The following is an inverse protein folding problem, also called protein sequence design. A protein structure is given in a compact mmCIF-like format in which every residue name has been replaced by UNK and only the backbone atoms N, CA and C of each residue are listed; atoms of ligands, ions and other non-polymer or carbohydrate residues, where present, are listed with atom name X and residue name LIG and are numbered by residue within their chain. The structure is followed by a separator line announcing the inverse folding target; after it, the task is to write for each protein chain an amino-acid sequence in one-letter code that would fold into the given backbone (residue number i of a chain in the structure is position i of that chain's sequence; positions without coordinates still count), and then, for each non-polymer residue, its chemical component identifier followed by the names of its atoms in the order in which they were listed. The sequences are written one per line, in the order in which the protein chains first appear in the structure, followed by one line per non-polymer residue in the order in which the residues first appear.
data_IF_980141432943
#
_entry.id   IF_980141432943
#
_cell.length_a   1.000
_cell.length_b   1.000
_cell.length_c   1.000
_cell.angle_alpha   90.00
_cell.angle_beta   90.00
_cell.angle_gamma   90.00
#
_symmetry.space_group_name_H-M   'P 1'
#
loop_
_entity.id
_entity.type
_entity.pdbx_description
1 polymer ?
#
# COMPACT_ATOMS: atom_id res chain seq x y z
N UNK A 1 52.17 11.91 7.64
CA UNK A 1 52.55 11.05 7.99
C UNK A 1 51.63 10.71 9.61
N UNK A 2 49.93 10.34 9.31
CA UNK A 2 49.29 9.62 10.48
C UNK A 2 48.27 8.74 9.19
N UNK A 3 48.41 7.71 9.28
CA UNK A 3 47.34 6.69 9.10
C UNK A 3 46.41 6.59 10.32
N UNK A 4 45.21 5.86 9.97
CA UNK A 4 44.43 5.19 10.91
C UNK A 4 42.90 5.91 10.85
N UNK A 5 41.87 4.92 10.05
CA UNK A 5 41.79 3.45 10.41
C UNK A 5 40.86 3.01 9.26
N UNK A 6 40.82 2.18 8.44
CA UNK A 6 40.04 1.16 7.53
C UNK A 6 39.14 0.72 8.87
N UNK A 7 37.59 0.95 8.37
CA UNK A 7 36.61 0.52 9.04
C UNK A 7 36.66 -0.75 8.13
N UNK A 8 36.53 -1.53 9.17
CA UNK A 8 36.44 -3.01 9.16
C UNK A 8 34.48 -3.06 8.87
N UNK A 9 34.11 -3.24 7.45
CA UNK A 9 32.93 -4.06 7.21
C UNK A 9 32.74 -5.04 7.71
N UNK A 10 31.90 -5.02 9.27
CA UNK A 10 31.52 -6.18 9.90
C UNK A 10 30.46 -6.90 8.75
N UNK A 11 31.07 -8.28 8.19
CA UNK A 11 30.21 -8.54 7.33
C UNK A 11 28.87 -8.70 8.12
N UNK A 12 27.93 -8.02 7.07
CA UNK A 12 26.76 -7.95 7.35
C UNK A 12 25.93 -9.80 6.62
N UNK A 13 25.16 -10.19 7.78
CA UNK A 13 24.58 -11.74 7.56
C UNK A 13 23.93 -11.54 6.39
N UNK A 14 24.01 -12.45 5.02
CA UNK A 14 23.42 -12.12 3.88
C UNK A 14 22.16 -12.60 3.88
N UNK A 15 21.34 -11.60 3.56
CA UNK A 15 19.50 -11.28 3.83
C UNK A 15 18.70 -12.61 3.65
N UNK A 16 19.14 -13.54 2.53
CA UNK A 16 18.78 -14.59 2.20
C UNK A 16 19.63 -15.46 2.63
N UNK A 17 20.34 -15.54 3.43
CA UNK A 17 21.40 -16.85 3.72
C UNK A 17 22.35 -16.86 2.72
N UNK A 18 22.74 -18.23 2.97
CA UNK A 18 23.94 -18.72 1.83
C UNK A 18 22.47 -19.31 0.62
N UNK A 19 23.35 -18.88 -0.63
CA UNK A 19 22.65 -18.70 -1.79
C UNK A 19 23.45 -19.53 -2.12
N UNK A 20 22.90 -20.90 -3.45
CA UNK A 20 23.98 -21.61 -4.45
C UNK A 20 24.62 -20.85 -5.25
N UNK A 21 26.01 -21.41 -5.77
CA UNK A 21 26.76 -20.45 -6.61
C UNK A 21 25.78 -20.73 -8.08
N UNK A 22 24.68 -21.47 -8.85
CA UNK A 22 24.27 -21.34 -9.82
C UNK A 22 22.88 -20.97 -9.33
N UNK A 23 22.55 -19.57 -10.03
CA UNK A 23 21.30 -19.29 -9.72
C UNK A 23 20.39 -18.30 -10.64
N UNK A 24 19.75 -17.77 -11.06
CA UNK A 24 19.02 -16.54 -12.28
C UNK A 24 18.16 -15.82 -11.62
N UNK A 25 18.57 -14.74 -11.24
CA UNK A 25 17.12 -13.99 -10.87
C UNK A 25 16.08 -13.28 -11.62
N UNK A 26 14.40 -13.32 -11.51
CA UNK A 26 13.72 -13.30 -12.32
C UNK A 26 12.70 -12.34 -11.47
N UNK A 27 12.45 -11.09 -11.49
CA UNK A 27 11.55 -10.15 -10.96
C UNK A 27 9.90 -10.15 -11.72
N UNK A 28 8.78 -10.06 -10.40
CA UNK A 28 7.43 -10.06 -11.05
C UNK A 28 7.16 -8.58 -10.72
N UNK A 29 7.07 -7.56 -11.40
CA UNK A 29 6.35 -6.78 -11.07
C UNK A 29 4.98 -6.10 -11.52
N UNK A 30 3.93 -5.15 -10.41
CA UNK A 30 2.78 -4.83 -11.21
C UNK A 30 2.41 -3.49 -10.06
N UNK A 31 1.50 -2.73 -10.76
CA UNK A 31 1.28 -1.72 -9.66
C UNK A 31 0.27 -2.33 -8.58
N UNK A 32 -0.49 -3.21 -8.85
CA UNK A 32 -1.50 -3.99 -8.10
C UNK A 32 -1.92 -5.74 -8.03
N UNK A 33 -2.54 -6.22 -7.51
CA UNK A 33 -2.74 -8.02 -7.83
C UNK A 33 -4.09 -7.77 -8.43
N UNK A 34 -4.42 -9.20 -8.80
CA UNK A 34 -5.89 -9.76 -9.74
C UNK A 34 -7.18 -9.82 -9.01
N UNK A 35 -6.87 -9.84 -7.39
CA UNK A 35 -8.12 -10.69 -6.96
C UNK A 35 -8.26 -9.81 -5.64
N UNK A 36 -9.23 -8.96 -5.57
CA UNK A 36 -10.00 -8.58 -4.37
C UNK A 36 -8.89 -9.40 -2.93
N UNK A 37 -8.78 -9.49 -1.56
CA UNK A 37 -8.79 -9.86 -0.78
C UNK A 37 -9.34 -8.31 0.74
N UNK A 38 -10.14 -9.28 1.50
CA UNK A 38 -10.68 -8.35 2.52
C UNK A 38 -9.94 -8.21 4.08
N UNK A 39 -8.96 -7.83 3.47
CA UNK A 39 -7.84 -7.76 4.84
C UNK A 39 -7.31 -6.05 4.96
N UNK A 40 -6.42 -6.31 5.85
CA UNK A 40 -5.09 -4.84 6.27
C UNK A 40 -4.47 -5.47 6.51
N UNK A 41 -3.24 -4.90 4.67
CA UNK A 41 -1.74 -5.23 5.72
C UNK A 41 -0.86 -3.87 5.73
N UNK A 42 -1.58 -3.07 5.68
CA UNK A 42 -0.62 -1.41 6.23
C UNK A 42 -1.53 -0.48 7.16
N UNK A 43 -1.24 0.57 6.89
CA UNK A 43 -2.47 2.07 7.16
C UNK A 43 -2.70 2.87 6.12
N UNK A 44 -2.14 2.35 4.81
CA UNK A 44 -2.65 3.42 3.81
C UNK A 44 -4.22 3.06 3.31
N UNK A 45 -4.59 2.43 3.97
CA UNK A 45 -6.14 2.19 3.25
C UNK A 45 -6.31 1.56 2.01
N UNK A 46 -5.20 1.22 1.25
CA UNK A 46 -5.39 1.01 0.20
C UNK A 46 -6.01 -0.57 -0.20
N UNK A 47 -6.87 -0.74 -0.83
CA UNK A 47 -7.89 -1.99 -1.02
C UNK A 47 -6.18 -3.28 -1.48
N UNK A 48 -6.26 -4.17 -0.44
CA UNK A 48 -5.67 -5.18 -0.52
C UNK A 48 -5.80 -6.35 -2.02
N UNK A 49 -4.99 -6.94 -2.25
CA UNK A 49 -5.05 -7.63 -3.82
C UNK A 49 -4.32 -8.90 -3.60
N UNK A 50 -4.58 -9.77 -4.18
CA UNK A 50 -3.75 -11.03 -4.22
C UNK A 50 -3.42 -11.45 -5.82
N UNK A 51 -2.35 -11.47 -6.06
CA UNK A 51 -1.81 -12.18 -7.25
C UNK A 51 -0.68 -13.64 -7.10
N UNK A 52 -1.34 -14.59 -8.41
CA UNK A 52 -0.68 -15.94 -8.15
C UNK A 52 0.60 -15.28 -9.05
N UNK A 53 1.63 -16.20 -8.53
CA UNK A 53 2.79 -15.97 -9.45
C UNK A 53 4.11 -17.57 -9.67
N UNK A 54 3.46 -17.98 -10.48
CA UNK A 54 4.08 -19.45 -11.02
C UNK A 54 4.99 -19.44 -11.47
N UNK A 55 6.01 -20.06 -10.10
CA UNK A 55 7.82 -20.32 -11.21
C UNK A 55 7.56 -21.68 -11.96
N UNK A 56 7.99 -21.90 -13.38
CA UNK A 56 8.55 -23.20 -13.98
C UNK A 56 9.47 -22.81 -14.94
N UNK A 57 10.40 -23.02 -14.14
CA UNK A 57 12.13 -22.99 -14.26
C UNK A 57 12.23 -24.41 -14.24
N UNK A 58 12.29 -25.58 -15.05
CA UNK A 58 13.09 -26.46 -14.33
C UNK A 58 14.45 -26.58 -14.92
N UNK A 59 15.10 -27.33 -13.86
CA UNK A 59 16.62 -27.62 -13.25
C UNK A 59 17.44 -26.52 -13.13
N UNK A 60 16.67 -25.33 -13.05
CA UNK A 60 17.18 -24.02 -11.97
C UNK A 60 16.74 -23.79 -11.06
N UNK A 61 18.15 -22.86 -9.99
CA UNK A 61 17.52 -22.50 -9.31
C UNK A 61 17.33 -20.85 -9.24
N UNK A 62 16.28 -20.43 -8.52
CA UNK A 62 15.68 -18.90 -8.72
C UNK A 62 15.66 -18.43 -7.52
N UNK A 63 16.18 -17.50 -7.34
CA UNK A 63 15.75 -15.64 -6.90
C UNK A 63 14.80 -15.04 -7.21
N UNK A 64 14.17 -14.87 -6.65
CA UNK A 64 12.33 -14.56 -7.21
C UNK A 64 12.23 -13.23 -6.03
N UNK A 65 12.36 -12.06 -7.19
CA UNK A 65 11.84 -10.73 -6.82
C UNK A 65 10.59 -10.35 -6.94
N UNK A 66 9.59 -9.80 -6.17
CA UNK A 66 8.46 -9.64 -6.08
C UNK A 66 8.33 -7.87 -5.61
N UNK A 67 7.18 -7.15 -6.55
CA UNK A 67 7.43 -5.71 -6.09
C UNK A 67 5.71 -5.49 -6.90
N UNK A 68 5.32 -4.24 -5.79
CA UNK A 68 4.04 -3.88 -6.42
C UNK A 68 3.91 -2.49 -5.59
N UNK A 69 2.89 -1.73 -6.33
CA UNK A 69 2.91 -0.19 -5.77
C UNK A 69 1.73 -0.58 -4.24
N UNK A 70 0.39 -0.77 -4.85
CA UNK A 70 -0.58 -1.08 -4.03
C UNK A 70 -0.11 -2.24 -2.80
N UNK A 71 -0.89 -2.61 -1.66
CA UNK A 71 -0.85 -3.56 -0.66
C UNK A 71 -0.94 -5.10 -1.79
N UNK A 72 -0.08 -5.82 -1.78
CA UNK A 72 -0.20 -7.44 -2.48
C UNK A 72 0.01 -8.55 -1.76
N UNK A 73 -0.93 -9.43 -1.80
CA UNK A 73 -0.61 -10.89 -1.34
C UNK A 73 0.00 -11.62 -2.53
N UNK A 74 1.42 -11.91 -2.60
CA UNK A 74 1.86 -12.44 -3.35
C UNK A 74 1.29 -14.01 -3.28
N UNK A 75 1.20 -14.90 -3.90
CA UNK A 75 0.53 -16.02 -3.75
C UNK A 75 1.71 -16.84 -4.32
N UNK A 76 2.73 -17.32 -3.93
CA UNK A 76 3.72 -18.02 -5.10
C UNK A 76 4.02 -19.51 -5.09
N UNK A 77 3.59 -19.86 -6.29
CA UNK A 77 3.59 -21.12 -6.85
C UNK A 77 5.01 -21.52 -7.33
N UNK A 78 5.38 -23.43 -7.83
CA UNK A 78 6.19 -23.86 -8.80
C UNK A 78 6.09 -25.22 -9.42
N UNK A 79 6.40 -25.20 -9.97
CA UNK A 79 6.65 -26.48 -10.63
C UNK A 79 7.52 -27.66 -9.96
N UNK A 80 7.64 -28.99 -9.97
CA UNK A 80 8.31 -30.02 -8.88
C UNK A 80 9.48 -29.90 -9.21
N UNK A 81 10.25 -29.42 -10.52
CA UNK A 81 11.45 -29.70 -11.17
C UNK A 81 12.28 -28.22 -11.17
N UNK A 82 11.36 -27.21 -10.75
CA UNK A 82 11.97 -25.77 -10.36
C UNK A 82 12.22 -25.73 -8.91
N UNK A 83 13.64 -25.13 -8.46
CA UNK A 83 13.83 -25.01 -7.16
C UNK A 83 13.92 -23.22 -7.08
N UNK A 84 13.03 -22.99 -5.89
CA UNK A 84 13.11 -21.21 -5.74
C UNK A 84 14.01 -20.93 -4.20
N UNK A 85 15.09 -20.49 -4.05
CA UNK A 85 16.18 -20.80 -3.00
C UNK A 85 16.28 -19.07 -2.64
N UNK A 86 15.45 -17.92 -3.20
CA UNK A 86 15.58 -16.84 -2.29
C UNK A 86 14.20 -16.30 -2.62
N UNK A 87 13.83 -15.57 -1.99
CA UNK A 87 12.88 -14.57 -2.29
C UNK A 87 12.92 -13.13 -1.61
N UNK A 88 12.71 -12.22 -2.45
CA UNK A 88 13.14 -10.75 -2.03
C UNK A 88 11.21 -10.18 -2.63
N UNK A 89 10.74 -9.80 -1.74
CA UNK A 89 9.50 -8.82 -1.80
C UNK A 89 9.95 -7.35 -1.61
N UNK A 90 9.11 -6.45 -2.21
CA UNK A 90 8.90 -5.05 -2.15
C UNK A 90 8.09 -3.91 -2.59
N UNK A 91 8.02 -3.41 -2.05
CA UNK A 91 6.95 -2.21 -2.58
C UNK A 91 6.83 -0.86 -1.93
N UNK A 92 5.54 -0.29 -2.46
CA UNK A 92 5.60 1.05 -1.63
C UNK A 92 4.48 0.99 -0.44
N UNK A 93 3.56 0.23 -0.52
CA UNK A 93 1.98 -0.23 0.68
C UNK A 93 2.75 -1.46 1.24
N UNK A 94 2.09 -2.21 2.31
CA UNK A 94 2.22 -3.40 2.71
C UNK A 94 2.34 -4.68 1.87
N UNK A 95 3.08 -5.63 1.61
CA UNK A 95 3.26 -6.80 1.26
C UNK A 95 3.30 -7.72 1.42
N UNK A 96 2.81 -8.90 1.65
CA UNK A 96 2.52 -10.43 1.93
C UNK A 96 3.08 -11.31 1.47
N UNK A 97 4.04 -12.23 1.73
CA UNK A 97 4.26 -13.73 1.01
C UNK A 97 3.61 -14.92 1.52
N UNK A 98 3.07 -14.96 0.28
CA UNK A 98 2.11 -17.15 0.78
C UNK A 98 2.55 -18.18 -0.25
N UNK A 99 2.11 -19.41 0.21
CA UNK A 99 2.33 -20.27 -0.87
C UNK A 99 3.50 -20.92 -0.88
N UNK A 100 4.71 -20.33 -0.29
CA UNK A 100 6.54 -21.37 0.35
C UNK A 100 6.52 -21.91 1.65
N UNK A 101 7.16 -22.71 1.29
CA UNK A 101 7.48 -22.57 2.66
C UNK A 101 8.04 -22.21 3.60
N UNK A 102 7.91 -21.57 5.16
CA UNK A 102 8.73 -20.88 6.12
C UNK A 102 10.18 -21.27 5.92
N UNK A 103 11.11 -22.25 5.64
CA UNK A 103 12.70 -22.29 5.66
C UNK A 103 12.79 -21.61 4.32
N UNK A 104 12.05 -21.54 3.30
CA UNK A 104 12.37 -20.67 2.15
C UNK A 104 13.37 -19.23 2.25
N UNK A 105 14.12 -19.02 2.13
CA UNK A 105 14.98 -17.54 2.51
C UNK A 105 14.01 -16.47 2.00
N UNK A 106 13.59 -15.73 2.85
CA UNK A 106 12.42 -14.39 2.24
C UNK A 106 13.20 -13.40 3.36
N UNK A 107 13.18 -11.68 2.24
CA UNK A 107 12.65 -11.02 2.83
C UNK A 107 11.41 -10.31 2.21
N UNK A 108 10.92 -9.26 3.45
CA UNK A 108 10.25 -8.13 3.18
C UNK A 108 10.16 -6.91 3.13
N UNK A 109 10.13 -5.73 2.57
CA UNK A 109 10.57 -4.44 2.84
C UNK A 109 9.28 -3.67 2.18
N UNK A 110 8.73 -2.40 2.73
CA UNK A 110 7.97 -2.25 2.12
C UNK A 110 8.34 -0.35 2.60
N UNK A 111 7.51 0.73 1.95
CA UNK A 111 7.84 1.97 1.80
C UNK A 111 7.11 2.42 3.19
N UNK A 112 6.02 1.97 3.62
CA UNK A 112 4.61 1.73 4.82
C UNK A 112 5.41 0.96 5.79
N UNK A 113 5.34 -0.16 5.71
CA UNK A 113 5.96 -0.96 7.03
C UNK A 113 7.36 -1.09 7.26
N UNK A 114 8.23 -0.49 6.41
CA UNK A 114 9.58 -0.83 6.13
C UNK A 114 10.23 -2.04 6.17
N UNK A 115 11.45 -2.35 6.58
CA UNK A 115 12.02 -3.52 6.59
C UNK A 115 13.52 -4.15 6.51
N UNK A 116 14.29 -4.94 6.33
CA UNK A 116 15.80 -5.25 6.20
C UNK A 116 16.35 -4.68 5.26
N UNK A 117 15.78 -4.16 4.50
CA UNK A 117 16.41 -3.57 2.72
C UNK A 117 15.71 -2.45 2.90
N UNK A 118 16.58 -1.20 1.84
CA UNK A 118 15.84 0.01 1.27
C UNK A 118 14.72 -0.48 0.79
N UNK A 119 13.72 -0.04 0.77
CA UNK A 119 12.54 -0.45 -0.35
C UNK A 119 12.87 -0.20 -2.15
N UNK A 120 12.10 -0.55 -2.73
CA UNK A 120 12.24 -0.92 -4.26
C UNK A 120 10.65 -0.68 -4.40
N UNK A 121 10.25 -0.21 -5.70
CA UNK A 121 9.17 -0.37 -6.62
C UNK A 121 9.52 -0.50 -8.22
N UNK A 122 9.04 -1.35 -9.31
CA UNK A 122 9.62 -0.94 -10.44
C UNK A 122 8.14 -1.83 -11.42
N UNK A 123 7.54 -1.65 -12.19
CA UNK A 123 6.39 -2.37 -12.92
C UNK A 123 6.28 -1.97 -14.47
N UNK A 124 7.56 -1.42 -14.49
CA UNK A 124 7.49 -1.19 -16.46
C UNK A 124 8.88 -0.79 -16.36
N UNK A 125 9.62 -0.14 -17.74
CA UNK A 125 10.72 0.19 -18.11
C UNK A 125 10.54 1.79 -17.86
N UNK A 126 11.16 1.63 -16.80
CA UNK A 126 11.43 3.28 -15.65
C UNK A 126 13.26 3.45 -15.31
N UNK A 127 13.24 4.61 -14.80
CA UNK A 127 14.69 4.28 -13.67
C UNK A 127 14.75 4.25 -12.39
N UNK A 128 12.66 3.53 -11.89
CA UNK A 128 13.31 2.81 -10.88
C UNK A 128 13.32 1.53 -11.26
N UNK A 129 13.12 1.03 -12.56
CA UNK A 129 13.90 -0.35 -12.74
C UNK A 129 15.67 -0.53 -12.88
N UNK A 130 16.00 0.29 -13.01
CA UNK A 130 17.59 0.47 -13.00
C UNK A 130 17.63 0.44 -11.42
N UNK A 131 17.28 1.35 -10.75
CA UNK A 131 17.24 1.00 -9.14
C UNK A 131 16.80 0.35 -8.68
N UNK A 132 16.42 -0.83 -9.16
CA UNK A 132 15.63 -1.92 -8.51
C UNK A 132 16.79 -2.97 -8.47
N UNK A 133 17.34 -2.53 -9.93
CA UNK A 133 18.16 -4.04 -10.51
C UNK A 133 19.86 -3.93 -9.34
N UNK A 134 20.10 -2.28 -9.23
CA UNK A 134 21.45 -1.95 -8.60
C UNK A 134 21.19 -2.57 -7.23
N UNK A 135 19.99 -2.07 -6.35
CA UNK A 135 19.47 -2.85 -4.98
C UNK A 135 19.41 -4.11 -5.46
N UNK A 136 19.03 -4.93 -6.18
CA UNK A 136 18.78 -6.56 -5.78
C UNK A 136 20.47 -6.92 -6.36
N UNK A 137 21.22 -6.60 -7.06
CA UNK A 137 22.49 -7.18 -7.09
C UNK A 137 23.39 -6.69 -6.20
N UNK A 138 23.39 -5.66 -4.86
CA UNK A 138 24.11 -5.22 -3.79
C UNK A 138 23.19 -6.51 -2.79
N UNK A 139 21.82 -6.74 -2.93
CA UNK A 139 21.85 -7.87 -1.87
C UNK A 139 21.77 -9.26 -2.31
N UNK A 140 22.08 -9.84 -3.45
CA UNK A 140 21.70 -11.19 -4.04
C UNK A 140 22.87 -11.50 -5.30
N UNK A 141 24.00 -10.26 -5.07
CA UNK A 141 25.23 -10.41 -5.80
C UNK A 141 24.82 -10.67 -7.85
N UNK A 142 23.42 -10.76 -8.27
CA UNK A 142 23.43 -10.70 -9.23
C UNK A 142 22.10 -9.86 -10.15
N UNK A 143 22.31 -9.61 -10.95
CA UNK A 143 21.43 -8.89 -11.95
C UNK A 143 20.10 -9.54 -12.30
N UNK A 144 18.85 -8.88 -12.45
CA UNK A 144 17.60 -9.11 -12.78
C UNK A 144 17.93 -9.68 -14.55
N UNK A 145 17.50 -11.18 -14.37
CA UNK A 145 17.62 -11.64 -15.70
C UNK A 145 16.61 -11.22 -17.16
N UNK A 146 15.20 -11.16 -15.94
CA UNK A 146 13.81 -10.65 -16.89
C UNK A 146 13.29 -10.01 -15.66
N UNK A 147 12.29 -9.51 -15.87
CA UNK A 147 10.73 -8.87 -15.02
C UNK A 147 9.91 -9.44 -16.09
N UNK A 148 8.98 -10.24 -15.21
CA UNK A 148 7.38 -10.01 -15.92
C UNK A 148 6.16 -9.21 -15.09
N UNK A 149 5.73 -8.40 -16.20
CA UNK A 149 4.85 -7.48 -15.64
C UNK A 149 3.12 -7.78 -16.36
N UNK A 150 3.06 -8.54 -17.09
CA UNK A 150 1.74 -8.53 -17.51
C UNK A 150 1.32 -10.15 -17.14
N UNK A 151 0.23 -10.42 -16.26
CA UNK A 151 -0.37 -11.23 -16.11
C UNK A 151 -1.14 -12.45 -17.29
N UNK A 152 -1.26 -13.61 -17.53
CA UNK A 152 -2.03 -14.15 -18.38
C UNK A 152 -3.09 -14.50 -17.73
N UNK A 153 -4.47 -14.41 -17.53
CA UNK A 153 -5.65 -14.74 -16.96
C UNK A 153 -5.74 -14.39 -15.33
N UNK A 154 -5.04 -13.50 -15.20
CA UNK A 154 -4.93 -13.06 -13.76
C UNK A 154 -3.80 -13.74 -13.22
N UNK A 155 -2.83 -14.97 -13.30
CA UNK A 155 -1.37 -15.06 -12.75
C UNK A 155 -0.30 -14.65 -14.03
N UNK A 156 0.79 -14.33 -12.97
CA UNK A 156 2.06 -14.31 -13.59
C UNK A 156 2.99 -15.49 -13.86
N UNK A 157 3.53 -16.19 -14.68
CA UNK A 157 4.12 -17.20 -15.49
C UNK A 157 5.39 -17.01 -15.19
N UNK A 158 6.74 -17.18 -14.02
CA UNK A 158 8.35 -17.08 -14.80
C UNK A 158 8.53 -18.22 -15.48
N UNK A 159 8.25 -18.03 -16.70
CA UNK A 159 8.84 -19.13 -17.29
C UNK A 159 7.66 -19.74 -18.17
N UNK A 160 7.69 -20.78 -18.95
CA UNK A 160 6.43 -21.68 -19.91
C UNK A 160 5.21 -22.03 -18.92
N UNK A 161 3.83 -21.17 -19.09
CA UNK A 161 3.00 -21.75 -18.33
C UNK A 161 3.02 -23.06 -18.17
N UNK A 162 2.39 -23.80 -17.39
CA UNK A 162 2.28 -25.64 -16.94
C UNK A 162 1.64 -25.87 -17.89
N UNK A 163 1.29 -26.93 -18.77
CA UNK A 163 -0.26 -27.46 -19.34
C UNK A 163 -0.99 -28.01 -18.39
N UNK A 164 -0.62 -28.35 -17.56
CA UNK A 164 -1.57 -29.08 -15.98
C UNK A 164 -1.41 -28.03 -14.97
N UNK A 165 -2.44 -27.71 -14.54
CA UNK A 165 -2.79 -26.54 -13.20
C UNK A 165 -2.73 -27.47 -11.87
N UNK A 166 -2.74 -28.28 -11.73
CA UNK A 166 -2.32 -29.51 -10.82
C UNK A 166 -0.71 -29.89 -10.81
N UNK A 167 -0.06 -29.07 -11.68
CA UNK A 167 1.63 -29.54 -11.58
C UNK A 167 2.17 -28.45 -10.72
N UNK A 168 1.42 -26.86 -10.21
CA UNK A 168 2.08 -26.18 -9.67
C UNK A 168 1.62 -26.40 -7.99
N UNK A 169 2.59 -26.75 -7.47
CA UNK A 169 3.13 -26.94 -5.76
C UNK A 169 2.61 -25.68 -4.79
N UNK A 170 1.89 -25.33 -3.88
CA UNK A 170 2.07 -24.33 -3.13
C UNK A 170 2.18 -25.18 -1.90
N UNK A 171 2.68 -24.36 -0.71
CA UNK A 171 2.63 -24.80 0.55
C UNK A 171 1.94 -23.81 1.57
N UNK A 172 1.38 -24.84 2.68
CA UNK A 172 0.41 -24.10 3.41
C UNK A 172 1.27 -23.65 4.36
N UNK A 173 2.33 -23.35 4.49
CA UNK A 173 4.14 -22.95 5.92
C UNK A 173 3.17 -21.39 6.49
N UNK A 174 3.16 -20.64 5.08
CA UNK A 174 3.48 -19.20 4.67
C UNK A 174 1.77 -18.69 4.75
N UNK A 175 1.25 -18.18 5.86
CA UNK A 175 -0.28 -17.43 5.12
C UNK A 175 -0.70 -16.62 5.30
N UNK A 176 -2.16 -15.99 4.89
CA UNK A 176 -2.04 -14.74 5.32
C UNK A 176 -1.95 -14.16 6.46
N UNK A 177 -2.09 -14.99 7.73
CA UNK A 177 -2.55 -14.98 9.21
C UNK A 177 -1.49 -14.42 9.87
N UNK A 178 0.11 -14.77 8.98
CA UNK A 178 1.21 -14.76 9.55
C UNK A 178 1.61 -13.12 9.15
N UNK A 179 0.93 -12.27 8.82
CA UNK A 179 0.88 -11.03 8.05
C UNK A 179 -0.41 -9.94 8.69
N UNK A 180 -1.55 -10.12 8.88
CA UNK A 180 -2.44 -9.51 9.75
C UNK A 180 -2.14 -9.47 11.15
N UNK A 181 -2.00 -8.09 11.55
CA UNK A 181 -2.08 -7.57 12.68
C UNK A 181 -3.36 -7.54 13.15
N UNK A 182 -3.68 -8.33 14.19
CA UNK A 182 -5.32 -8.24 14.75
C UNK A 182 -5.36 -6.71 15.74
N UNK A 183 -4.91 -6.02 16.29
CA UNK A 183 -4.60 -5.08 17.00
C UNK A 183 -4.59 -3.86 16.03
N UNK A 184 -4.37 -4.11 14.83
CA UNK A 184 -4.23 -3.01 13.94
C UNK A 184 -5.08 -1.85 13.71
N UNK A 185 -5.35 -0.56 13.91
CA UNK A 185 -6.72 0.72 14.23
C UNK A 185 -7.09 0.18 12.64
N UNK A 186 -8.12 -0.05 12.17
CA UNK A 186 -8.79 0.12 11.12
C UNK A 186 -8.28 1.61 10.43
N UNK A 187 -7.96 1.37 9.26
CA UNK A 187 -7.47 2.57 8.23
C UNK A 187 -8.76 3.13 7.04
N UNK A 188 -8.91 3.86 6.69
CA UNK A 188 -9.86 4.03 5.28
C UNK A 188 -11.59 3.80 6.04
N UNK A 189 -12.22 3.79 4.91
CA UNK A 189 -13.76 3.12 4.87
C UNK A 189 -14.37 2.66 5.96
N UNK A 190 -13.01 1.45 6.10
CA UNK A 190 -13.80 0.51 7.56
C UNK A 190 -13.85 1.42 8.54
N UNK A 191 -12.83 1.85 8.65
CA UNK A 191 -12.81 3.00 10.16
C UNK A 191 -13.78 4.24 9.89
N UNK A 192 -13.73 4.74 9.08
CA UNK A 192 -14.98 5.89 9.13
C UNK A 192 -16.47 4.83 9.12
N UNK A 193 -17.00 3.95 8.65
CA UNK A 193 -17.59 2.91 9.36
C UNK A 193 -18.09 2.89 10.45
N UNK A 194 -16.76 2.60 11.16
CA UNK A 194 -16.76 2.46 12.31
C UNK A 194 -17.38 3.68 13.16
N UNK A 195 -16.60 4.51 12.98
CA UNK A 195 -16.67 6.03 13.52
C UNK A 195 -18.44 6.48 13.23
N UNK A 196 -19.00 6.19 12.31
CA UNK A 196 -20.55 6.10 11.80
C UNK A 196 -21.06 5.20 13.29
N UNK A 197 -20.63 4.19 13.35
CA UNK A 197 -21.33 3.25 14.13
C UNK A 197 -21.07 3.12 15.86
N UNK A 198 -20.51 4.07 15.85
CA UNK A 198 -19.86 4.45 17.29
C UNK A 198 -20.54 5.93 17.45
N UNK A 199 -21.23 6.70 16.14
CA UNK A 199 -21.76 8.05 16.13
C UNK A 199 -21.09 9.09 16.94
N UNK A 200 -19.67 8.68 16.19
CA UNK A 200 -18.78 9.83 16.13
C UNK A 200 -19.01 11.04 15.15
N UNK A 201 -19.20 10.03 13.77
CA UNK A 201 -19.28 10.57 12.85
C UNK A 201 -20.75 10.25 11.85
N UNK A 202 -21.29 11.14 11.41
CA UNK A 202 -22.60 11.20 10.88
C UNK A 202 -22.40 11.84 8.87
N UNK A 203 -22.90 10.71 8.05
CA UNK A 203 -22.77 11.43 7.13
C UNK A 203 -23.95 12.62 6.39
N UNK A 204 -23.05 13.85 6.34
CA UNK A 204 -23.58 15.02 6.00
C UNK A 204 -24.93 15.10 5.36
N UNK A 205 -26.09 15.68 4.97
CA UNK A 205 -27.02 15.72 4.87
C UNK A 205 -26.90 17.35 3.62
N UNK A 206 -27.71 17.58 2.89
CA UNK A 206 -27.90 18.48 2.13
C UNK A 206 -28.13 19.96 3.25
N UNK A 207 -28.79 20.03 4.04
CA UNK A 207 -28.91 20.62 5.08
C UNK A 207 -28.09 21.27 5.96
N UNK A 208 -27.02 20.54 6.09
CA UNK A 208 -25.83 20.54 6.44
C UNK A 208 -24.72 21.47 5.99
N UNK A 209 -24.44 20.92 4.47
CA UNK A 209 -23.94 21.81 3.86
C UNK A 209 -24.29 23.03 3.44
N UNK A 210 -25.64 22.96 3.46
CA UNK A 210 -26.91 24.19 2.72
C UNK A 210 -26.25 25.58 3.91
N UNK A 211 -26.21 24.78 5.43
CA UNK A 211 -26.08 25.55 6.42
C UNK A 211 -24.83 26.28 6.55
N UNK A 212 -23.21 25.73 6.15
CA UNK A 212 -21.98 25.76 6.20
C UNK A 212 -22.21 26.73 5.20
N UNK A 213 -22.52 26.52 3.97
CA UNK A 213 -22.64 28.07 2.38
C UNK A 213 -23.01 29.41 2.93
N UNK A 214 -24.39 29.06 3.60
CA UNK A 214 -24.95 30.01 4.25
C UNK A 214 -24.16 31.09 5.10
N UNK A 215 -23.30 30.54 5.78
CA UNK A 215 -22.32 30.76 7.31
C UNK A 215 -21.74 31.82 5.78
N UNK A 216 -20.48 31.26 5.09
CA UNK A 216 -19.44 31.32 4.42
C UNK A 216 -19.74 32.88 2.98
N UNK A 217 -21.28 32.62 2.88
CA UNK A 217 -21.77 33.71 2.14
C UNK A 217 -22.02 35.08 2.60
N UNK A 218 -22.22 34.83 4.22
CA UNK A 218 -22.56 35.95 4.53
C UNK A 218 -21.86 37.56 4.52
N UNK A 219 -20.44 37.37 4.75
CA UNK A 219 -19.63 38.43 4.03
C UNK A 219 -19.77 38.82 3.27
N UNK A 220 -20.25 38.16 1.99
CA UNK A 220 -20.12 38.42 0.50
C UNK A 220 -21.29 39.18 0.18
N UNK A 221 -22.77 38.44 0.98
CA UNK A 221 -24.05 39.52 0.63
C UNK A 221 -24.13 40.79 0.73
N UNK A 222 -22.94 41.76 1.50
CA UNK A 222 -23.18 43.20 1.37
C UNK A 222 -22.76 43.36 -0.26
N UNK A 223 -22.21 42.62 -0.80
CA UNK A 223 -22.21 43.30 -2.29
C UNK A 223 -23.28 42.49 -2.89
N UNK A 224 -23.91 41.84 -2.61
CA UNK A 224 -24.57 41.27 -3.81
C UNK A 224 -25.22 40.09 -2.82
N UNK A 225 -26.26 40.33 -2.46
CA UNK A 225 -27.57 39.47 -1.36
C UNK A 225 -27.86 37.80 -2.33
N UNK A 226 -27.95 37.70 -3.22
CA UNK A 226 -27.56 36.58 -3.97
C UNK A 226 -26.52 35.64 -4.05
N UNK A 227 -25.78 36.61 -3.46
CA UNK A 227 -24.12 35.50 -3.59
C UNK A 227 -23.57 34.48 -2.62
N UNK A 228 -23.33 33.39 -3.23
CA UNK A 228 -22.77 32.14 -2.67
C UNK A 228 -22.10 31.45 -2.82
N UNK A 229 -20.94 31.11 -1.59
CA UNK A 229 -20.04 30.68 -1.61
C UNK A 229 -19.72 29.08 -2.44
N UNK A 230 -19.08 28.96 -3.25
CA UNK A 230 -19.06 27.83 -3.62
C UNK A 230 -18.37 26.58 -2.63
N UNK A 231 -18.70 25.24 -2.86
CA UNK A 231 -18.03 24.29 -2.21
C UNK A 231 -17.88 23.04 -2.77
N UNK A 232 -16.87 21.86 -2.70
CA UNK A 232 -16.49 20.88 -2.69
C UNK A 232 -17.46 20.17 -2.18
N UNK A 233 -18.00 19.93 -1.22
CA UNK A 233 -19.10 19.08 -0.10
C UNK A 233 -19.77 18.35 -1.28
N UNK A 234 -19.97 16.99 -0.67
CA UNK A 234 -20.87 16.83 -1.64
C UNK A 234 -21.35 15.35 -0.24
N UNK A 235 -22.80 14.83 -0.60
CA UNK A 235 -23.83 14.06 0.23
C UNK A 235 -22.82 12.42 0.10
N UNK A 236 -22.85 12.07 0.83
CA UNK A 236 -22.31 10.46 0.75
C UNK A 236 -20.65 10.69 0.90
N UNK A 237 -19.92 11.68 0.83
CA UNK A 237 -18.57 12.35 1.29
C UNK A 237 -18.27 13.12 1.99
N UNK A 238 -19.02 13.51 2.57
CA UNK A 238 -18.83 14.64 3.57
C UNK A 238 -19.14 14.40 4.92
N UNK A 239 -18.72 14.31 5.71
CA UNK A 239 -19.32 13.73 7.23
C UNK A 239 -19.23 15.09 8.00
N UNK A 240 -20.27 14.94 9.18
CA UNK A 240 -20.50 15.89 10.06
C UNK A 240 -19.39 14.93 11.61
N UNK A 241 -19.06 15.79 12.13
CA UNK A 241 -17.96 15.98 13.84
C UNK A 241 -19.51 15.31 14.75
N UNK A 242 -19.63 14.60 15.51
CA UNK A 242 -20.48 14.77 16.33
C UNK A 242 -19.65 14.99 17.60
N UNK A 243 -18.72 13.79 17.70
CA UNK A 243 -18.11 13.77 19.23
C UNK A 243 -16.73 13.79 18.80
N UNK A 244 -16.06 14.09 19.72
CA UNK A 244 -14.02 13.95 20.38
C UNK A 244 -14.13 12.87 19.77
N UNK A 245 -13.12 12.58 18.68
CA UNK A 245 -12.41 11.28 17.82
C UNK A 245 -10.80 11.68 17.07
N UNK A 246 -10.21 10.69 16.61
CA UNK A 246 -9.14 10.49 15.93
C UNK A 246 -9.35 10.21 14.60
N UNK A 247 -8.80 11.27 13.85
CA UNK A 247 -9.17 10.43 12.22
C UNK A 247 -8.15 9.02 11.86
N UNK A 248 -8.95 8.13 11.10
CA UNK A 248 -7.99 7.27 10.89
C UNK A 248 -7.11 7.87 9.85
N UNK A 249 -5.57 6.69 9.73
CA UNK A 249 -4.85 6.68 8.37
C UNK A 249 -5.62 6.53 7.05
N UNK A 250 -4.95 6.63 5.99
CA UNK A 250 -5.72 6.33 4.94
C UNK A 250 -6.73 7.47 4.16
N UNK A 251 -7.19 8.43 4.63
CA UNK A 251 -7.73 9.39 4.07
C UNK A 251 -7.32 10.41 3.23
N UNK A 252 -6.43 9.57 1.67
CA UNK A 252 -5.86 10.89 1.07
C UNK A 252 -6.44 10.31 -0.53
N UNK A 253 -6.14 11.13 -1.47
CA UNK A 253 -6.02 10.91 -2.71
C UNK A 253 -7.48 11.03 -3.02
N UNK A 254 -7.59 9.97 -3.55
CA UNK A 254 -9.21 9.61 -4.17
C UNK A 254 -9.99 9.36 -3.04
N UNK A 255 -9.50 8.95 -1.76
CA UNK A 255 -9.82 8.45 -0.32
C UNK A 255 -10.07 9.68 0.58
N UNK A 256 -9.60 10.82 0.28
CA UNK A 256 -9.72 12.63 1.00
C UNK A 256 -11.61 12.45 1.22
N UNK A 257 -12.11 12.84 2.57
CA UNK A 257 -13.36 13.19 2.81
C UNK A 257 -13.17 14.42 3.07
N UNK A 258 -14.42 15.11 3.35
CA UNK A 258 -14.93 16.39 3.82
C UNK A 258 -15.72 16.16 5.17
N UNK A 259 -15.17 17.38 6.10
CA UNK A 259 -15.76 16.92 7.53
C UNK A 259 -16.25 18.78 7.98
N UNK A 260 -17.46 18.39 8.34
CA UNK A 260 -18.02 19.51 8.99
C UNK A 260 -18.15 19.59 10.44
N UNK A 261 -17.52 20.73 11.08
CA UNK A 261 -17.19 20.46 12.53
C UNK A 261 -18.29 21.61 12.81
N UNK A 262 -19.24 21.62 13.97
CA UNK A 262 -19.76 22.39 15.04
C UNK A 262 -19.19 22.86 15.78
N UNK A 263 -19.49 23.90 16.25
CA UNK A 263 -18.74 24.72 17.24
C UNK A 263 -18.82 24.35 18.38
N UNK A 264 -19.46 23.38 19.07
CA UNK A 264 -19.77 22.80 20.19
C UNK A 264 -18.24 21.58 20.24
N UNK A 265 -18.14 20.88 19.13
CA UNK A 265 -17.26 20.15 18.83
C UNK A 265 -15.63 20.05 19.05
N UNK A 266 -15.29 19.71 19.44
CA UNK A 266 -13.71 19.52 19.04
C UNK A 266 -13.01 19.36 17.87
N UNK A 267 -12.08 19.98 17.52
CA UNK A 267 -11.57 19.66 15.95
C UNK A 267 -10.96 18.53 15.84
N UNK A 268 -11.33 17.77 14.99
CA UNK A 268 -10.49 15.98 15.10
C UNK A 268 -9.17 15.72 15.02
N UNK A 269 -8.24 14.97 16.01
CA UNK A 269 -7.19 14.82 15.63
C UNK A 269 -6.56 13.64 14.84
N UNK A 270 -4.76 13.28 14.81
CA UNK A 270 -5.00 12.39 14.00
C UNK A 270 -4.68 13.24 12.56
N UNK A 271 -3.85 12.53 11.58
CA UNK A 271 -3.41 12.67 10.36
C UNK A 271 -4.63 13.74 9.58
N UNK A 272 -3.99 14.54 9.23
CA UNK A 272 -4.81 15.95 8.50
C UNK A 272 -5.27 15.23 6.96
N UNK A 273 -3.91 14.73 6.40
CA UNK A 273 -4.00 14.28 5.14
C UNK A 273 -4.40 15.57 4.24
N UNK A 274 -4.96 15.19 2.91
CA UNK A 274 -5.83 15.90 1.68
C UNK A 274 -7.09 16.09 2.27
N UNK A 275 -7.80 15.90 3.87
CA UNK A 275 -8.92 16.05 3.95
C UNK A 275 -9.05 17.65 3.47
N UNK A 276 -10.53 17.80 3.93
CA UNK A 276 -11.56 19.22 3.90
C UNK A 276 -11.63 19.13 5.09
N UNK A 277 -11.36 20.38 6.02
CA UNK A 277 -12.20 20.62 7.54
C UNK A 277 -12.98 21.93 7.11
N UNK A 278 -14.60 22.11 7.84
CA UNK A 278 -16.01 23.06 7.40
C UNK A 278 -16.03 23.29 8.65
N UNK A 279 -15.80 24.82 9.29
CA UNK A 279 -16.16 25.03 10.80
C UNK A 279 -17.71 25.85 10.35
N UNK A 280 -18.83 26.04 11.10
CA UNK A 280 -19.99 26.24 10.70
C UNK A 280 -20.12 27.79 10.92
N UNK A 281 -18.90 28.41 11.54
CA UNK A 281 -18.17 29.83 11.35
C UNK A 281 -18.18 30.43 9.79
N UNK A 282 -18.21 29.78 8.64
CA UNK A 282 -18.34 29.79 7.28
C UNK A 282 -16.62 29.64 7.27
N UNK A 283 -15.38 29.15 7.86
CA UNK A 283 -14.18 28.79 7.50
C UNK A 283 -13.86 27.77 7.32
N UNK A 284 -12.77 26.97 6.09
CA UNK A 284 -12.91 26.11 5.83
C UNK A 284 -10.76 26.51 5.81
N UNK A 285 -10.21 24.98 5.90
CA UNK A 285 -9.13 24.77 6.00
C UNK A 285 -8.75 22.86 4.98
N UNK A 286 -7.66 23.15 4.51
CA UNK A 286 -7.19 21.98 3.66
C UNK A 286 -7.13 22.46 1.76
N UNK A 287 -7.54 21.25 1.02
CA UNK A 287 -7.05 21.34 -0.33
C UNK A 287 -8.53 21.97 -0.89
N UNK A 288 -9.64 22.06 -0.34
CA UNK A 288 -10.62 22.29 -0.58
C UNK A 288 -11.06 23.59 -0.22
N UNK A 289 -10.18 23.89 0.32
CA UNK A 289 -10.25 25.69 1.15
C UNK A 289 -9.62 26.75 -0.14
N UNK A 290 -8.66 26.04 -1.13
CA UNK A 290 -7.92 27.15 -1.79
C UNK A 290 -8.64 27.82 -2.73
N UNK A 291 -10.09 27.53 -3.31
CA UNK A 291 -11.15 28.21 -4.27
C UNK A 291 -12.34 29.28 -3.43
N UNK A 292 -12.10 29.45 -2.24
CA UNK A 292 -13.13 30.31 -1.56
C UNK A 292 -12.94 31.83 -1.36
#
# INVERSE_FOLDING_TARGET
MLAITANALAEEKPLLGTLPEDFTVYAVGTYRGTTPVDIQLDDSAHAVTQVDVVVNKPKQSVVLVLTAYDPVVWRVGRTKKTKIVGILVSGYHGQALIGVKKKTPHAISSYEEKGPFSYFYASDASGRLLEMNDTVKRLVGRDIEHLFNKPTSGVFYVGKQPAKKKAVLYSDDLTIKDYVKPDRPLAGQPALNALVKHEKLRLATKADIAAWTEAASKKYKRFNSQFRVSTRMRVGRTYVVLKKLTLPNGLFGSHSRAFIIPDDVPFPAGPRCHNTFYKMDGTATGPGSRDQ
#
